data_IF_606450466717
#
_entry.id   IF_606450466717
#
_cell.length_a   1.000
_cell.length_b   1.000
_cell.length_c   1.000
_cell.angle_alpha   90.00
_cell.angle_beta   90.00
_cell.angle_gamma   90.00
#
_symmetry.space_group_name_H-M   'P 1'
#
loop_
_entity.id
_entity.type
_entity.pdbx_description
1 polymer ?
#
# COMPACT_ATOMS: atom_id res chain seq x y z
N UNK A 1 -10.03 -27.74 -9.42
CA UNK A 1 -9.78 -27.25 -10.24
C UNK A 1 -10.40 -25.48 -9.72
N UNK A 2 -9.22 -24.41 -10.14
CA UNK A 2 -9.30 -23.10 -9.66
C UNK A 2 -10.35 -22.43 -10.29
N UNK A 3 -11.23 -21.83 -9.87
CA UNK A 3 -12.41 -21.57 -10.29
C UNK A 3 -11.86 -20.00 -11.01
N UNK A 4 -12.60 -19.86 -12.61
CA UNK A 4 -11.95 -19.04 -13.21
C UNK A 4 -11.19 -18.95 -14.43
N UNK A 5 -10.13 -20.04 -14.18
CA UNK A 5 -9.41 -20.70 -14.58
C UNK A 5 -9.59 -22.75 -15.27
N UNK A 6 -8.94 -22.63 -16.63
CA UNK A 6 -8.83 -23.72 -16.74
C UNK A 6 -7.87 -24.67 -15.88
N UNK A 7 -7.18 -24.53 -15.40
CA UNK A 7 -6.03 -25.02 -14.28
C UNK A 7 -6.69 -26.58 -13.46
N UNK A 8 -6.34 -27.17 -13.58
CA UNK A 8 -6.11 -28.47 -12.16
C UNK A 8 -5.17 -28.22 -11.71
N UNK A 9 -5.44 -28.05 -10.46
CA UNK A 9 -4.25 -28.62 -9.47
C UNK A 9 -4.61 -29.95 -8.23
N UNK A 10 -3.58 -30.18 -7.48
CA UNK A 10 -3.85 -31.20 -6.64
C UNK A 10 -4.37 -30.15 -5.12
N UNK A 11 -4.96 -31.03 -4.45
CA UNK A 11 -5.02 -30.08 -3.29
C UNK A 11 -4.06 -29.84 -2.14
N UNK A 12 -3.00 -30.25 -2.06
CA UNK A 12 -1.84 -29.97 -1.55
C UNK A 12 -1.37 -28.85 -2.18
N UNK A 13 -1.36 -28.42 -3.60
CA UNK A 13 -0.83 -27.29 -4.07
C UNK A 13 -1.14 -26.31 -3.84
N UNK A 14 -3.00 -26.33 -3.39
CA UNK A 14 -3.52 -25.26 -2.74
C UNK A 14 -3.08 -25.02 -1.67
N UNK A 15 -2.11 -25.98 -0.34
CA UNK A 15 -2.02 -25.27 1.04
C UNK A 15 -0.94 -24.08 0.52
N UNK A 16 -1.30 -23.20 1.49
CA UNK A 16 -0.64 -21.93 1.67
C UNK A 16 1.20 -21.58 2.18
N UNK A 17 1.70 -23.26 2.39
CA UNK A 17 2.92 -23.14 2.38
C UNK A 17 3.41 -24.07 1.40
N UNK A 18 2.89 -24.95 0.19
CA UNK A 18 3.34 -24.84 -0.89
C UNK A 18 2.96 -24.18 -2.00
N UNK A 19 2.26 -22.99 -1.76
CA UNK A 19 2.09 -21.61 -2.34
C UNK A 19 2.19 -20.28 -2.51
N UNK A 20 3.65 -20.03 -3.25
CA UNK A 20 3.94 -18.72 -3.29
C UNK A 20 3.32 -17.72 -3.35
N UNK A 21 2.37 -18.06 -4.22
CA UNK A 21 1.35 -17.13 -4.84
C UNK A 21 0.51 -16.50 -3.22
N UNK A 22 0.26 -17.24 -2.70
CA UNK A 22 -0.55 -16.88 -1.32
C UNK A 22 0.54 -16.01 -0.62
N UNK A 23 1.69 -16.67 -0.52
CA UNK A 23 2.75 -16.33 0.76
C UNK A 23 2.73 -14.86 -0.34
N UNK A 24 3.30 -14.52 -1.10
CA UNK A 24 3.57 -13.20 -1.95
C UNK A 24 2.12 -11.71 -2.16
N UNK A 25 0.78 -12.92 -1.65
CA UNK A 25 -0.35 -12.19 -1.82
C UNK A 25 -0.21 -11.52 -0.48
N UNK A 26 0.31 -12.58 0.78
CA UNK A 26 -0.02 -11.70 1.73
C UNK A 26 1.03 -10.70 2.49
N UNK A 27 2.36 -11.18 1.56
CA UNK A 27 3.43 -10.18 2.29
C UNK A 27 3.48 -8.98 1.53
N UNK A 28 3.09 -8.91 0.26
CA UNK A 28 2.56 -7.54 -0.66
C UNK A 28 1.12 -6.85 0.03
N UNK A 29 0.09 -7.15 0.97
CA UNK A 29 -0.43 -6.87 1.84
C UNK A 29 0.10 -6.07 3.08
N UNK A 30 0.94 -6.65 3.65
CA UNK A 30 1.83 -6.84 5.06
C UNK A 30 2.58 -5.20 4.78
N UNK A 31 3.56 -5.55 3.53
CA UNK A 31 4.72 -4.36 3.46
C UNK A 31 3.88 -3.14 3.23
N UNK A 32 2.99 -2.82 2.77
CA UNK A 32 2.15 -2.11 2.18
C UNK A 32 1.77 -0.82 3.32
N UNK A 33 2.48 0.66 3.37
CA UNK A 33 1.66 1.58 4.27
C UNK A 33 1.79 2.98 3.54
N UNK A 34 0.62 2.94 3.77
CA UNK A 34 -0.05 4.53 2.63
C UNK A 34 0.20 6.06 3.67
N UNK A 35 1.14 6.95 2.96
CA UNK A 35 1.10 8.02 3.77
C UNK A 35 0.67 9.36 3.21
N UNK A 36 -0.27 10.51 3.84
CA UNK A 36 0.00 11.52 3.35
C UNK A 36 1.07 12.85 3.29
N UNK A 37 1.40 13.21 2.99
CA UNK A 37 2.51 13.60 2.76
C UNK A 37 2.20 15.71 2.39
N UNK A 38 0.68 15.83 2.68
CA UNK A 38 0.37 17.49 2.82
C UNK A 38 1.08 18.23 3.91
N UNK A 39 0.97 17.93 4.92
CA UNK A 39 1.12 18.29 6.44
C UNK A 39 2.81 18.54 6.63
N UNK A 40 3.52 17.16 5.89
CA UNK A 40 5.15 17.28 5.62
C UNK A 40 5.29 18.51 4.73
N UNK A 41 4.55 18.30 3.47
CA UNK A 41 5.06 19.75 2.48
C UNK A 41 4.58 21.22 3.78
N UNK A 42 3.28 21.31 3.99
CA UNK A 42 2.99 22.69 4.83
C UNK A 42 4.02 23.06 5.98
N UNK A 43 4.48 21.85 6.53
CA UNK A 43 5.71 22.05 7.87
C UNK A 43 6.80 22.71 6.91
N UNK A 44 7.09 22.13 5.90
CA UNK A 44 8.64 22.61 5.25
C UNK A 44 8.25 24.33 5.16
N UNK A 45 6.94 24.58 4.32
CA UNK A 45 6.93 26.43 3.95
C UNK A 45 6.52 27.21 5.37
N UNK A 46 5.86 26.46 6.38
CA UNK A 46 5.71 26.87 7.43
C UNK A 46 6.50 27.36 8.77
N UNK A 47 7.46 25.72 8.78
CA UNK A 47 8.72 25.94 9.71
C UNK A 47 10.59 25.47 9.34
N UNK A 48 10.30 25.49 8.03
CA UNK A 48 11.52 25.57 7.64
C UNK A 48 11.83 26.55 6.43
N UNK A 49 10.63 26.97 6.20
CA UNK A 49 10.88 28.36 5.34
C UNK A 49 11.82 27.66 3.36
N UNK A 50 11.01 26.17 3.75
CA UNK A 50 11.07 26.21 2.19
C UNK A 50 9.71 25.55 1.31
N UNK A 51 10.09 26.58 0.32
CA UNK A 51 9.38 26.17 -0.83
C UNK A 51 9.18 24.43 -1.34
N UNK A 52 7.86 24.32 -1.99
CA UNK A 52 7.29 23.36 -2.27
C UNK A 52 7.22 23.23 -3.44
N UNK A 53 7.59 22.70 -4.46
CA UNK A 53 7.33 22.91 -6.20
C UNK A 53 7.13 21.23 -6.78
N UNK A 54 6.58 21.41 -7.66
CA UNK A 54 6.63 19.71 -8.31
C UNK A 54 7.57 19.47 -8.62
N UNK A 55 9.11 19.98 -8.83
CA UNK A 55 10.23 20.01 -8.77
C UNK A 55 11.04 19.70 -8.17
N UNK A 56 11.11 19.82 -6.65
CA UNK A 56 11.07 19.48 -5.53
C UNK A 56 10.41 18.10 -4.89
N UNK A 57 9.26 18.09 -5.32
CA UNK A 57 8.94 16.52 -5.44
C UNK A 57 9.15 16.04 -5.87
N UNK A 58 9.61 15.78 -7.23
CA UNK A 58 10.01 15.11 -8.18
C UNK A 58 11.10 14.52 -7.56
N UNK A 59 12.53 15.50 -7.05
CA UNK A 59 13.59 15.52 -6.25
C UNK A 59 13.32 14.23 -4.74
N UNK A 60 12.27 14.54 -4.07
CA UNK A 60 11.86 14.18 -2.97
C UNK A 60 11.67 12.49 -3.10
N UNK A 61 10.65 11.79 -4.69
CA UNK A 61 10.06 10.89 -5.03
C UNK A 61 11.00 9.75 -5.78
N UNK A 62 12.33 10.78 -6.41
CA UNK A 62 13.10 9.77 -6.64
C UNK A 62 14.15 9.75 -5.36
N UNK A 63 15.16 10.07 -4.34
CA UNK A 63 15.28 10.35 -2.99
C UNK A 63 14.74 9.03 -2.85
N UNK A 64 13.10 9.26 -2.33
CA UNK A 64 12.43 8.23 -1.87
C UNK A 64 12.86 7.07 -2.35
N UNK A 65 13.17 6.57 -3.17
CA UNK A 65 13.15 5.49 -3.88
C UNK A 65 14.45 4.45 -4.10
N UNK A 66 15.21 5.52 -3.83
CA UNK A 66 16.49 5.37 -2.80
C UNK A 66 17.09 4.74 -1.39
N UNK A 67 15.82 5.74 -0.62
CA UNK A 67 15.67 5.35 0.73
C UNK A 67 15.01 4.13 0.95
N UNK A 68 14.00 3.83 0.75
CA UNK A 68 12.81 2.83 0.36
C UNK A 68 13.81 1.76 0.21
N UNK A 69 14.41 1.48 -0.31
CA UNK A 69 15.66 -0.03 -0.49
C UNK A 69 16.63 -0.10 0.27
N UNK A 70 16.52 0.96 1.61
CA UNK A 70 17.87 0.52 2.13
C UNK A 70 19.09 1.87 2.22
N UNK A 71 18.81 2.73 0.64
CA UNK A 71 20.19 3.06 0.57
C UNK A 71 20.26 4.40 1.65
N UNK A 72 21.61 4.98 1.64
CA UNK A 72 22.10 5.86 2.84
C UNK A 72 21.69 7.29 1.94
N UNK A 73 21.46 8.59 2.59
CA UNK A 73 21.68 9.80 1.76
C UNK A 73 22.07 10.97 2.45
N UNK A 74 22.13 10.96 3.75
CA UNK A 74 22.89 12.01 4.79
C UNK A 74 24.13 11.59 5.10
N UNK A 75 24.33 10.03 5.88
CA UNK A 75 25.63 9.89 6.22
C UNK A 75 26.82 9.66 6.20
N UNK A 76 28.01 9.86 6.28
CA UNK A 76 29.34 9.37 6.06
C UNK A 76 29.24 7.74 6.49
N UNK A 77 29.69 6.42 5.24
CA UNK A 77 30.41 5.50 6.14
C UNK A 77 28.95 4.54 6.53
N UNK A 78 27.95 4.13 5.67
CA UNK A 78 27.03 3.83 5.87
C UNK A 78 26.82 2.64 5.46
N UNK A 79 26.63 1.39 5.73
CA UNK A 79 26.52 -0.09 5.04
C UNK A 79 25.09 0.13 4.61
N UNK A 80 24.62 -0.24 3.19
CA UNK A 80 23.40 -0.24 2.78
C UNK A 80 23.57 -1.41 2.39
N UNK A 81 21.83 -2.19 2.00
CA UNK A 81 21.34 -3.50 1.28
C UNK A 81 21.58 -3.45 0.21
N UNK A 82 22.07 -4.02 -0.34
CA UNK A 82 21.87 -5.09 -1.44
C UNK A 82 20.82 -5.08 -2.50
N UNK A 83 20.89 -4.26 -3.24
CA UNK A 83 19.62 -3.51 -4.03
C UNK A 83 18.62 -5.23 -4.53
N UNK A 84 19.53 -6.18 -5.14
CA UNK A 84 19.12 -7.30 -5.59
C UNK A 84 18.20 -8.11 -4.34
N UNK A 85 18.25 -7.85 -3.53
CA UNK A 85 17.27 -8.58 -2.34
C UNK A 85 16.06 -7.43 -2.07
N UNK A 86 15.97 -5.95 -2.35
CA UNK A 86 14.99 -5.28 -1.91
C UNK A 86 14.70 -4.71 -3.13
N UNK A 87 14.85 -5.32 -4.56
CA UNK A 87 14.06 -4.82 -5.48
C UNK A 87 12.47 -4.25 -5.69
N UNK A 88 11.94 -5.25 -5.19
CA UNK A 88 10.14 -5.28 -4.89
C UNK A 88 10.10 -4.04 -4.04
N UNK A 89 10.35 -3.15 -3.17
CA UNK A 89 10.32 -2.04 -2.53
C UNK A 89 10.41 -1.24 -2.86
N UNK A 90 9.75 -0.02 -3.09
CA UNK A 90 9.04 1.53 -4.15
C UNK A 90 8.30 1.98 -3.06
N UNK A 91 8.40 2.86 -4.02
CA UNK A 91 7.00 4.21 -3.41
C UNK A 91 6.79 4.73 -4.45
N UNK A 92 5.28 4.82 -4.25
CA UNK A 92 4.75 5.82 -6.05
C UNK A 92 3.67 6.33 -4.87
N UNK A 93 3.06 7.64 -5.87
CA UNK A 93 2.49 8.81 -5.44
C UNK A 93 0.87 8.45 -6.29
N UNK A 94 -0.12 9.21 -5.39
CA UNK A 94 -1.35 8.80 -5.93
C UNK A 94 -2.03 10.34 -5.05
N UNK A 95 -2.86 10.70 -5.73
CA UNK A 95 -3.57 12.14 -6.58
C UNK A 95 -4.57 12.37 -6.91
N UNK A 96 -5.80 12.88 -6.30
CA UNK A 96 -7.01 13.38 -7.22
C UNK A 96 -6.80 14.55 -8.18
N UNK A 97 -5.89 15.36 -8.24
CA UNK A 97 -5.78 16.21 -8.90
C UNK A 97 -5.01 15.84 -9.84
N UNK A 98 -5.53 16.44 -11.25
CA UNK A 98 -5.05 16.19 -12.68
C UNK A 98 -3.79 17.23 -12.85
N UNK A 99 -3.75 18.24 -12.37
CA UNK A 99 -2.66 19.46 -11.99
C UNK A 99 -1.47 18.90 -11.84
N UNK A 100 -1.35 18.06 -10.38
CA UNK A 100 -0.46 17.95 -9.49
C UNK A 100 -0.10 16.68 -10.33
N UNK A 101 -0.73 15.75 -10.74
CA UNK A 101 -0.40 14.29 -11.24
C UNK A 101 0.43 14.71 -12.09
N UNK A 102 -0.14 15.63 -13.47
CA UNK A 102 0.73 16.23 -14.56
C UNK A 102 2.09 16.78 -14.53
N UNK A 103 1.98 17.39 -13.31
CA UNK A 103 3.29 18.28 -12.90
C UNK A 103 4.61 16.82 -12.53
N UNK A 104 3.98 15.99 -12.14
CA UNK A 104 4.93 15.28 -11.44
C UNK A 104 5.71 13.89 -12.82
N UNK A 105 6.46 13.24 -11.93
CA UNK A 105 7.22 12.41 -13.14
C UNK A 105 6.34 10.98 -12.93
N UNK A 106 5.99 10.48 -13.88
CA UNK A 106 4.88 9.43 -14.06
C UNK A 106 5.95 7.93 -14.06
N UNK A 107 7.14 8.04 -14.06
CA UNK A 107 7.50 6.73 -13.09
C UNK A 107 7.23 6.73 -11.78
N UNK A 108 6.70 7.17 -10.63
CA UNK A 108 6.37 7.46 -9.65
C UNK A 108 4.57 7.62 -9.27
N UNK A 109 4.23 7.69 -10.57
CA UNK A 109 2.61 8.19 -10.03
C UNK A 109 1.74 7.10 -10.36
N UNK A 110 0.75 6.45 -9.52
CA UNK A 110 -0.55 5.71 -9.57
C UNK A 110 -1.57 6.62 -10.38
N UNK A 111 -1.49 6.36 -11.26
CA UNK A 111 -2.60 6.81 -12.45
C UNK A 111 -3.91 6.53 -12.24
N UNK A 112 -4.88 7.21 -12.00
CA UNK A 112 -6.29 6.88 -12.27
C UNK A 112 -7.13 6.41 -12.76
N UNK A 113 -6.64 7.24 -13.54
CA UNK A 113 -7.61 7.38 -15.07
C UNK A 113 -7.29 6.30 -16.12
N UNK A 114 -6.02 6.05 -15.70
CA UNK A 114 -5.54 4.69 -16.29
C UNK A 114 -5.69 3.31 -16.00
N UNK A 115 -5.92 3.41 -14.41
CA UNK A 115 -5.88 2.25 -13.98
C UNK A 115 -7.57 1.86 -13.46
N UNK A 116 -8.50 2.67 -13.55
CA UNK A 116 -10.13 2.55 -12.89
C UNK A 116 -10.64 2.99 -14.20
N UNK A 117 -11.86 2.32 -14.43
CA UNK A 117 -13.62 2.92 -14.96
C UNK A 117 -13.55 3.90 -14.97
N UNK A 118 -13.57 4.93 -15.76
CA UNK A 118 -13.56 6.13 -15.68
C UNK A 118 -14.87 7.11 -14.86
N UNK A 119 -15.86 5.75 -14.26
CA UNK A 119 -17.09 6.37 -13.93
C UNK A 119 -15.92 6.12 -11.91
N UNK A 120 -15.16 5.27 -11.77
CA UNK A 120 -14.96 5.14 -10.50
C UNK A 120 -13.76 6.30 -10.46
N UNK A 121 -13.19 6.29 -11.52
CA UNK A 121 -11.92 6.89 -11.36
C UNK A 121 -12.40 8.78 -11.02
N UNK A 122 -13.48 8.94 -11.49
CA UNK A 122 -14.10 10.31 -10.85
C UNK A 122 -14.17 10.51 -9.63
N UNK A 123 -15.04 9.17 -8.79
CA UNK A 123 -15.71 9.34 -7.23
C UNK A 123 -14.22 9.42 -6.51
N UNK A 124 -13.08 8.54 -7.01
CA UNK A 124 -11.67 8.30 -6.76
C UNK A 124 -11.46 9.82 -6.29
N UNK A 125 -11.01 10.28 -7.50
CA UNK A 125 -10.32 11.27 -7.78
C UNK A 125 -10.75 12.68 -6.63
N UNK A 126 -12.54 12.63 -6.57
CA UNK A 126 -13.44 13.41 -5.97
C UNK A 126 -13.40 13.14 -4.24
N UNK A 127 -12.71 11.75 -4.02
CA UNK A 127 -12.62 11.36 -2.89
C UNK A 127 -11.00 12.16 -2.14
N UNK A 128 -10.08 11.43 -3.13
CA UNK A 128 -8.81 12.20 -3.24
C UNK A 128 -8.75 13.65 -2.75
N UNK A 129 -9.17 14.26 -3.73
CA UNK A 129 -9.10 15.52 -3.34
C UNK A 129 -7.61 16.04 -3.95
N UNK A 130 -7.42 17.09 -3.89
CA UNK A 130 -5.74 17.43 -4.14
C UNK A 130 -4.94 17.11 -3.15
N UNK A 131 -5.29 16.30 -2.22
CA UNK A 131 -4.04 15.78 -1.09
C UNK A 131 -3.44 14.64 -1.97
N UNK A 132 -1.51 14.95 -1.40
CA UNK A 132 -0.94 14.19 -2.28
C UNK A 132 -0.80 12.44 -1.05
N UNK A 133 -0.94 11.40 -1.50
CA UNK A 133 -0.79 10.08 -0.85
C UNK A 133 0.14 8.91 -1.56
N UNK A 134 1.49 8.84 -0.89
CA UNK A 134 2.39 7.81 -0.94
C UNK A 134 2.10 6.47 -0.33
N UNK A 135 1.85 5.39 -1.29
CA UNK A 135 2.13 4.47 -1.20
C UNK A 135 3.06 3.74 -1.33
N UNK A 136 3.77 3.31 -0.03
CA UNK A 136 4.91 2.57 0.33
C UNK A 136 4.93 1.29 0.16
N UNK A 137 5.69 0.61 -0.44
CA UNK A 137 6.03 -0.47 -0.57
C UNK A 137 7.70 -1.09 0.07
N UNK A 138 7.79 -1.49 1.53
CA UNK A 138 8.85 -2.09 2.13
C UNK A 138 9.03 -3.45 1.33
N UNK A 139 10.38 -3.74 1.66
CA UNK A 139 11.35 -4.81 1.38
C UNK A 139 10.34 -6.39 1.78
N UNK A 140 9.80 -7.24 0.89
CA UNK A 140 9.89 -8.09 1.53
C UNK A 140 10.04 -9.20 2.39
N UNK A 141 11.21 -9.03 2.41
CA UNK A 141 12.50 -9.64 2.81
C UNK A 141 12.32 -9.07 4.26
N UNK A 142 12.33 -7.98 4.75
CA UNK A 142 11.79 -7.11 5.75
C UNK A 142 11.27 -7.32 6.60
N UNK A 143 9.45 -7.25 5.99
CA UNK A 143 8.34 -8.36 6.55
C UNK A 143 8.41 -9.64 7.43
N UNK A 144 8.83 -10.06 5.96
CA UNK A 144 9.46 -11.92 6.52
C UNK A 144 10.30 -11.98 7.56
N UNK A 145 10.99 -11.28 8.07
CA UNK A 145 12.35 -11.18 8.91
C UNK A 145 11.95 -10.53 10.24
N UNK A 146 10.72 -9.44 9.93
CA UNK A 146 10.32 -9.31 11.24
C UNK A 146 8.70 -9.88 11.35
N UNK A 147 7.54 -8.65 11.19
CA UNK A 147 6.28 -8.65 10.92
C UNK A 147 6.24 -7.60 10.20
N UNK A 148 4.39 -7.51 10.29
CA UNK A 148 3.67 -6.12 9.58
C UNK A 148 3.52 -5.00 10.01
N UNK A 149 4.36 -4.95 11.49
CA UNK A 149 4.43 -3.77 12.67
C UNK A 149 6.12 -2.85 11.56
N UNK A 150 6.47 -3.85 10.94
CA UNK A 150 7.89 -3.04 10.59
C UNK A 150 7.67 -2.48 9.23
N UNK A 151 6.56 -2.83 8.40
CA UNK A 151 6.24 -1.98 7.31
C UNK A 151 6.03 -0.57 7.33
N UNK A 152 5.27 -0.06 8.54
CA UNK A 152 4.84 1.46 8.88
C UNK A 152 6.11 2.11 9.44
N UNK A 153 6.68 1.54 10.20
CA UNK A 153 8.08 2.52 10.90
C UNK A 153 9.19 2.08 9.55
N UNK A 154 9.68 1.49 8.72
CA UNK A 154 10.30 1.65 8.19
C UNK A 154 10.08 2.68 7.23
N UNK A 155 8.37 2.91 6.32
CA UNK A 155 8.03 3.55 5.65
C UNK A 155 7.97 5.10 6.14
N UNK A 156 8.48 5.01 7.36
CA UNK A 156 8.32 6.73 8.14
C UNK A 156 9.69 6.63 8.42
N UNK A 157 10.61 6.26 8.26
CA UNK A 157 11.91 6.70 8.74
C UNK A 157 12.68 6.52 7.01
N UNK A 158 12.11 5.83 6.34
CA UNK A 158 12.94 6.15 4.75
C UNK A 158 12.21 7.63 4.07
N UNK A 159 10.99 7.70 4.53
CA UNK A 159 10.28 9.00 3.79
C UNK A 159 11.22 10.39 5.07
N UNK A 160 11.35 9.90 5.79
CA UNK A 160 11.91 11.15 7.03
C UNK A 160 13.62 11.19 6.12
N UNK A 161 14.23 10.03 6.04
CA UNK A 161 15.45 10.48 5.46
C UNK A 161 15.24 11.03 4.12
N UNK A 162 14.61 10.68 3.55
CA UNK A 162 14.20 11.29 1.78
C UNK A 162 14.04 12.93 1.95
N UNK A 163 12.95 13.26 2.60
CA UNK A 163 12.67 14.52 3.10
C UNK A 163 14.23 15.25 3.80
N UNK A 164 14.96 15.01 4.46
CA UNK A 164 16.31 15.35 5.08
C UNK A 164 16.92 15.57 3.59
N UNK A 165 17.28 14.58 3.01
CA UNK A 165 18.22 14.64 1.55
C UNK A 165 17.73 15.68 0.51
N UNK A 166 15.95 15.48 0.46
CA UNK A 166 15.76 16.38 -1.08
C UNK A 166 15.68 17.49 -0.44
N UNK A 167 15.36 18.06 0.47
CA UNK A 167 14.82 19.54 1.07
C UNK A 167 15.88 20.22 1.55
N UNK A 168 17.17 19.35 2.05
CA UNK A 168 18.34 19.82 2.81
C UNK A 168 17.83 20.24 4.12
N UNK A 169 17.21 19.66 5.12
CA UNK A 169 16.55 19.78 6.06
C UNK A 169 17.69 19.33 7.44
N UNK A 170 18.31 20.79 8.16
CA UNK A 170 19.08 20.42 9.24
C UNK A 170 18.49 21.03 10.32
N UNK A 171 17.96 20.16 10.90
CA UNK A 171 18.00 20.57 12.04
C UNK A 171 16.57 19.71 13.23
N UNK A 172 16.70 19.09 14.43
CA UNK A 172 16.50 18.34 14.85
C UNK A 172 14.66 18.25 15.64
N UNK A 173 14.37 19.72 15.23
CA UNK A 173 12.78 19.78 15.32
C UNK A 173 11.87 19.42 14.22
N UNK A 174 12.00 20.19 12.97
CA UNK A 174 11.55 19.52 12.15
C UNK A 174 11.53 17.87 11.62
N UNK A 175 12.85 17.23 12.00
CA UNK A 175 12.36 16.19 11.66
C UNK A 175 11.17 14.98 12.55
N UNK A 176 11.49 15.47 14.00
CA UNK A 176 10.50 15.07 15.17
C UNK A 176 9.12 15.18 14.08
N UNK A 177 9.01 16.39 14.04
CA UNK A 177 7.30 16.51 13.33
C UNK A 177 6.94 16.01 12.57
N UNK A 178 8.02 15.78 11.78
CA UNK A 178 7.92 14.97 10.17
C UNK A 178 7.82 13.16 10.76
N UNK A 179 8.50 12.89 11.57
CA UNK A 179 8.74 11.38 12.31
C UNK A 179 6.67 10.84 13.14
N UNK A 180 6.60 12.15 13.21
CA UNK A 180 5.30 12.20 13.92
C UNK A 180 4.15 12.05 12.92
N UNK A 181 4.36 12.92 11.59
CA UNK A 181 3.34 12.88 10.95
C UNK A 181 3.28 11.84 10.06
N UNK A 182 4.35 11.56 9.71
CA UNK A 182 4.43 9.69 9.04
C UNK A 182 4.26 8.30 9.82
N UNK A 183 4.50 8.70 10.80
CA UNK A 183 4.14 7.29 11.49
C UNK A 183 2.51 7.52 12.33
N UNK A 184 2.19 8.40 12.85
CA UNK A 184 0.63 8.56 13.49
C UNK A 184 -0.06 9.62 12.69
N UNK A 185 0.17 11.33 12.39
CA UNK A 185 -1.39 11.68 11.98
C UNK A 185 -1.99 11.24 11.16
N UNK A 186 -1.16 11.38 9.94
CA UNK A 186 -1.89 10.79 8.48
C UNK A 186 -1.10 9.46 8.02
N UNK A 187 -1.16 8.66 8.39
CA UNK A 187 -0.49 6.88 8.49
C UNK A 187 -1.81 6.19 7.58
N UNK A 188 -2.35 5.70 7.13
CA UNK A 188 -3.23 4.26 7.09
C UNK A 188 -2.34 2.71 6.61
N UNK A 189 -2.56 2.17 7.77
CA UNK A 189 -2.18 0.94 8.11
C UNK A 189 -2.60 -0.37 7.50
N UNK A 190 -2.94 -0.93 6.82
CA UNK A 190 -3.36 -2.39 6.56
C UNK A 190 -4.43 -2.57 7.14
N UNK A 191 -3.75 -3.00 8.70
CA UNK A 191 -4.44 -3.46 10.16
C UNK A 191 -4.40 -3.22 11.02
N UNK A 192 -4.83 -3.08 12.36
CA UNK A 192 -4.60 -2.35 13.01
C UNK A 192 -4.21 -3.12 14.52
N UNK A 193 -3.31 -2.44 15.50
CA UNK A 193 -2.96 -3.78 16.75
C UNK A 193 -3.88 -4.47 17.15
N UNK A 194 -3.79 -5.81 17.59
CA UNK A 194 -5.05 -6.77 17.78
C UNK A 194 -5.15 -6.47 19.43
N UNK A 195 -5.78 -7.19 19.97
CA UNK A 195 -6.01 -7.25 22.03
C UNK A 195 -5.11 -8.36 22.33
N UNK A 196 -4.93 -8.65 23.60
CA UNK A 196 -3.85 -8.97 23.98
C UNK A 196 -3.81 -10.42 24.26
N UNK A 197 -5.26 -11.44 23.72
CA UNK A 197 -4.55 -12.89 23.39
C UNK A 197 -4.75 -13.19 22.42
N UNK A 198 -5.14 -12.61 21.20
CA UNK A 198 -4.45 -13.07 20.18
C UNK A 198 -3.22 -11.30 19.23
N UNK A 199 -2.57 -11.48 20.37
CA UNK A 199 -1.76 -10.32 20.35
C UNK A 199 -0.94 -10.15 19.48
N UNK A 200 -0.79 -9.60 17.99
CA UNK A 200 0.48 -8.56 17.17
C UNK A 200 0.33 -7.32 17.11
N UNK A 201 0.93 -6.82 16.43
CA UNK A 201 1.41 -5.88 15.68
C UNK A 201 1.08 -5.33 14.55
N UNK A 202 0.68 -4.44 13.69
CA UNK A 202 -0.30 -3.38 12.86
C UNK A 202 0.08 -4.56 11.73
N UNK A 203 -0.38 -4.42 10.72
CA UNK A 203 -0.58 -4.57 9.10
C UNK A 203 -0.74 -5.97 9.31
N UNK A 204 -1.29 -7.15 10.32
CA UNK A 204 -1.44 -8.18 10.67
C UNK A 204 -2.75 -8.85 10.22
N UNK A 205 -3.04 -9.91 9.79
CA UNK A 205 -4.46 -10.12 8.69
C UNK A 205 -5.46 -9.68 10.21
N UNK A 206 -5.57 -10.58 11.36
CA UNK A 206 -6.86 -10.25 12.10
C UNK A 206 -6.82 -8.32 12.42
N UNK A 207 -5.98 -7.54 12.16
CA UNK A 207 -6.39 -6.56 12.59
C UNK A 207 -7.00 -6.30 11.03
N UNK A 208 -7.19 -6.10 9.67
CA UNK A 208 -7.45 -5.94 8.58
C UNK A 208 -8.88 -5.72 8.87
N UNK A 209 -9.69 -4.66 8.51
CA UNK A 209 -10.83 -4.38 8.28
C UNK A 209 -11.56 -4.79 6.79
N UNK A 210 -12.77 -5.94 6.99
CA UNK A 210 -13.15 -6.60 5.72
C UNK A 210 -13.33 -5.48 4.18
N UNK A 211 -13.84 -4.37 5.02
CA UNK A 211 -14.13 -3.58 3.62
C UNK A 211 -12.44 -3.26 3.14
N UNK A 212 -11.21 -3.03 3.51
CA UNK A 212 -10.36 -2.89 3.26
C UNK A 212 -9.97 -3.56 2.30
N UNK A 213 -10.26 -4.91 2.74
CA UNK A 213 -10.10 -6.59 1.80
C UNK A 213 -10.45 -6.47 0.63
N UNK A 214 -11.99 -5.35 0.79
CA UNK A 214 -12.71 -5.79 -0.29
C UNK A 214 -12.29 -4.57 -1.33
N UNK A 215 -11.42 -3.55 -0.92
CA UNK A 215 -10.77 -2.84 -1.69
C UNK A 215 -9.54 -2.81 -2.31
N UNK A 216 -8.71 -3.61 -1.64
CA UNK A 216 -7.06 -3.95 -2.07
C UNK A 216 -7.42 -5.31 -3.11
N UNK A 217 -8.30 -5.85 -3.08
CA UNK A 217 -8.95 -7.40 -4.22
C UNK A 217 -8.79 -6.64 -5.46
N UNK A 218 -9.30 -5.60 -6.05
CA UNK A 218 -8.79 -4.97 -7.23
C UNK A 218 -9.96 -5.32 -8.72
N UNK A 219 -10.43 -6.23 -8.10
CA UNK A 219 -11.33 -7.18 -8.71
C UNK A 219 -12.55 -6.78 -9.72
N UNK A 220 -13.03 -5.19 -9.21
CA UNK A 220 -14.45 -4.29 -9.70
C UNK A 220 -13.59 -3.41 -10.30
N UNK A 221 -12.52 -2.99 -10.69
CA UNK A 221 -11.58 -2.05 -10.99
C UNK A 221 -12.06 -1.77 -12.46
N UNK A 222 -11.91 -2.63 -13.18
CA UNK A 222 -12.96 -2.70 -14.66
C UNK A 222 -14.66 -2.06 -15.01
N UNK A 223 -14.87 -2.14 -13.66
CA UNK A 223 -16.38 -2.06 -13.66
C UNK A 223 -16.95 -0.34 -13.50
N UNK A 224 -17.71 -0.21 -13.69
CA UNK A 224 -18.94 0.95 -13.32
C UNK A 224 -19.00 0.92 -12.01
N UNK A 225 -18.68 2.26 -11.83
CA UNK A 225 -19.43 2.24 -10.57
C UNK A 225 -20.45 2.18 -9.92
N UNK A 226 -21.52 1.20 -10.13
CA UNK A 226 -22.87 0.93 -9.46
C UNK A 226 -23.03 -0.14 -8.22
N UNK A 227 -23.75 0.49 -7.54
CA UNK A 227 -23.97 -0.41 -6.67
C UNK A 227 -24.69 -2.06 -7.21
N UNK A 228 -24.52 -2.95 -6.91
CA UNK A 228 -24.66 -4.11 -7.74
C UNK A 228 -26.15 -4.49 -7.52
N UNK A 229 -26.58 -4.09 -6.09
CA UNK A 229 -28.04 -4.51 -6.70
C UNK A 229 -29.13 -3.46 -7.30
N UNK A 230 -28.83 -2.38 -7.58
CA UNK A 230 -29.36 -1.45 -8.87
C UNK A 230 -29.14 -2.49 -10.55
N UNK A 231 -28.15 -2.61 -10.57
CA UNK A 231 -27.23 -3.18 -11.76
C UNK A 231 -28.32 -4.91 -12.10
N UNK A 232 -28.27 -5.46 -10.71
CA UNK A 232 -29.20 -6.93 -10.45
C UNK A 232 -30.71 -6.75 -11.11
N UNK A 233 -31.31 -5.54 -10.92
CA UNK A 233 -32.65 -4.96 -11.13
C UNK A 233 -32.58 -4.86 -12.31
N UNK A 234 -31.87 -4.17 -12.89
CA UNK A 234 -31.65 -3.72 -14.70
C UNK A 234 -31.29 -4.82 -15.69
N UNK A 235 -30.14 -5.18 -15.00
CA UNK A 235 -29.95 -5.80 -16.40
C UNK A 235 -28.98 -7.29 -15.49
N UNK A 236 -29.61 -8.29 -15.38
CA UNK A 236 -29.03 -9.66 -15.19
C UNK A 236 -28.01 -9.87 -15.39
N UNK A 237 -27.43 -9.98 -17.19
CA UNK A 237 -25.83 -10.44 -17.70
C UNK A 237 -25.05 -9.32 -16.93
N UNK A 238 -25.52 -7.92 -16.94
CA UNK A 238 -24.30 -7.40 -16.41
C UNK A 238 -24.12 -7.45 -14.62
N UNK A 239 -25.25 -7.62 -14.10
CA UNK A 239 -25.10 -8.08 -12.76
C UNK A 239 -24.13 -9.72 -12.35
N UNK A 240 -24.40 -10.43 -13.24
CA UNK A 240 -23.51 -11.58 -13.67
C UNK A 240 -21.97 -11.54 -14.10
N UNK A 241 -21.19 -10.47 -14.27
CA UNK A 241 -20.45 -9.73 -14.07
C UNK A 241 -19.97 -9.52 -13.00
N UNK A 242 -20.49 -8.48 -12.16
CA UNK A 242 -19.81 -8.02 -10.55
C UNK A 242 -20.21 -9.04 -9.81
N UNK A 243 -21.05 -10.10 -10.06
CA UNK A 243 -21.14 -11.12 -9.18
C UNK A 243 -19.90 -11.79 -9.29
N UNK A 244 -19.43 -12.32 -10.34
CA UNK A 244 -18.24 -12.93 -10.72
C UNK A 244 -16.78 -12.06 -10.43
N UNK A 245 -16.66 -10.63 -10.90
CA UNK A 245 -15.64 -9.81 -9.95
C UNK A 245 -15.85 -9.92 -8.55
N UNK A 246 -16.82 -10.17 -8.36
CA UNK A 246 -16.69 -10.26 -6.21
C UNK A 246 -16.88 -11.47 -5.75
N UNK A 247 -17.20 -12.95 -6.86
CA UNK A 247 -16.48 -14.20 -6.39
C UNK A 247 -14.69 -14.71 -6.66
N UNK A 248 -14.08 -14.16 -8.01
CA UNK A 248 -12.82 -13.98 -8.11
C UNK A 248 -12.15 -13.55 -6.92
N UNK A 249 -12.63 -12.41 -6.46
CA UNK A 249 -11.89 -11.32 -5.23
C UNK A 249 -12.37 -11.92 -3.62
N UNK A 250 -13.25 -12.12 -3.51
CA UNK A 250 -13.79 -12.31 -2.17
C UNK A 250 -13.46 -14.15 -2.01
N UNK A 251 -13.50 -15.14 -3.25
CA UNK A 251 -13.74 -16.42 -2.91
C UNK A 251 -11.33 -16.99 -3.26
N UNK A 252 -10.99 -15.96 -3.86
CA UNK A 252 -9.74 -16.00 -3.58
C UNK A 252 -8.68 -15.54 -2.63
N UNK A 253 -9.13 -14.02 -2.44
CA UNK A 253 -8.18 -13.33 -1.28
C UNK A 253 -8.71 -13.18 0.12
N UNK A 254 -9.20 -12.94 0.06
CA UNK A 254 -10.63 -12.78 1.81
C UNK A 254 -10.61 -14.10 2.06
N UNK A 255 -11.01 -15.13 1.24
CA UNK A 255 -11.12 -16.55 1.85
C UNK A 255 -10.02 -17.42 1.92
N UNK A 256 -8.73 -16.90 1.31
CA UNK A 256 -7.57 -17.30 1.83
C UNK A 256 -6.39 -16.64 3.01
N UNK A 257 -6.83 -15.27 2.81
CA UNK A 257 -6.54 -14.65 4.00
C UNK A 257 -7.08 -14.56 5.45
N UNK A 258 -8.32 -15.38 5.38
CA UNK A 258 -9.37 -15.36 6.35
C UNK A 258 -9.09 -16.85 7.17
N UNK A 259 -9.72 -17.97 6.33
CA UNK A 259 -9.41 -19.09 6.65
C UNK A 259 -7.95 -20.10 6.43
N UNK A 260 -7.27 -19.89 5.58
CA UNK A 260 -5.88 -20.79 5.08
C UNK A 260 -4.59 -19.92 5.89
N UNK A 261 -4.43 -18.50 5.99
CA UNK A 261 -3.40 -17.95 6.23
C UNK A 261 -3.91 -17.21 7.98
N UNK A 262 -4.72 -16.67 8.20
CA UNK A 262 -5.25 -16.47 9.31
C UNK A 262 -5.92 -16.99 10.73
N UNK A 263 -6.79 -17.84 10.19
CA UNK A 263 -7.08 -18.96 11.20
C UNK A 263 -6.71 -20.18 11.32
N UNK A 264 -6.29 -20.64 10.01
CA UNK A 264 -5.36 -22.06 9.77
C UNK A 264 -4.23 -21.76 9.95
N UNK A 265 -3.59 -20.66 9.70
CA UNK A 265 -2.33 -20.62 10.39
C UNK A 265 -1.54 -20.00 11.76
N UNK A 266 -2.15 -18.63 11.30
CA UNK A 266 -1.58 -17.69 12.59
C UNK A 266 -2.29 -18.01 13.75
N UNK A 267 -3.35 -18.27 14.06
CA UNK A 267 -3.98 -18.82 14.98
C UNK A 267 -4.25 -20.12 15.50
N UNK A 268 -3.53 -21.22 14.54
CA UNK A 268 -3.73 -22.46 15.03
C UNK A 268 -2.90 -23.19 13.98
N UNK A 269 -2.60 -23.21 12.92
CA UNK A 269 -1.30 -24.00 12.06
C UNK A 269 -1.44 -25.79 12.57
N UNK A 270 -0.90 -26.67 11.35
CA UNK A 270 -1.26 -27.37 11.33
C UNK A 270 -0.72 -27.94 9.78
N UNK A 271 -1.91 -29.07 9.74
CA UNK A 271 -2.23 -29.74 8.26
C UNK A 271 -3.31 -28.56 7.46
#
# INVERSE_FOLDING_TARGET
>A
MIAGTGIIAEQDDTHQLNNPAEQQMLDDIKRTTIVNIDIAHRMLTVRAGKEVTPETINLYLETLNHTMVGGAVAQEHMSEINPLLTKDAYAKVITGSDEIKDALDKRFVIDIDKLFHPTRAVLLKKAIGDTMWVVLRTPTLAIRTADGDEAHRWAAMQNTMAFIGSYGLSGEHIISDLAYGFKHARAVKMGNKMWYQRMRGTNEIGGMPDGYIADFMQAERDLPARRFLEVAQEDEDEAYKYALALGEGSGGIAAILDNSLWLGFYMSGGI
#
